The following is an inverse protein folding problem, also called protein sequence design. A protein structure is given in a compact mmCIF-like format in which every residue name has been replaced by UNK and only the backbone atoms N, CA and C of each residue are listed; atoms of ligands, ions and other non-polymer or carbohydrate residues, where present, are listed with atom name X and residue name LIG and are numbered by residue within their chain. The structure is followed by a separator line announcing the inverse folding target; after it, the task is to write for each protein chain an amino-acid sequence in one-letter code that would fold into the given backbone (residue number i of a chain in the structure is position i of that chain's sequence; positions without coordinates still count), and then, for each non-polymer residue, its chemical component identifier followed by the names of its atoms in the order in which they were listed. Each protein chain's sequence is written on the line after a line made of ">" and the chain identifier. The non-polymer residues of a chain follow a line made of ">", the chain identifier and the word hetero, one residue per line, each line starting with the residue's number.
data_IF_530879179141
#
_entry.id   IF_530879179141
#
_cell.length_a   1.000
_cell.length_b   1.000
_cell.length_c   1.000
_cell.angle_alpha   90.00
_cell.angle_beta   90.00
_cell.angle_gamma   90.00
#
_symmetry.space_group_name_H-M   'P 1'
#
loop_
_entity.id
_entity.type
_entity.pdbx_description
1 polymer ?
#
# COMPACT_ATOMS: atom_id res chain seq x y z
N UNK A 1 -25.41 5.57 -0.72
CA UNK A 1 -25.22 4.77 -1.59
C UNK A 1 -23.40 4.13 -1.60
N UNK A 2 -23.39 2.92 -1.38
CA UNK A 2 -22.08 2.30 -1.15
C UNK A 2 -21.95 2.22 -2.32
N UNK A 3 -20.20 2.77 -2.16
CA UNK A 3 -19.48 2.40 -3.67
C UNK A 3 -19.48 0.91 -3.89
N UNK A 4 -19.78 1.26 -5.32
CA UNK A 4 -19.88 -0.47 -6.14
C UNK A 4 -18.20 -0.73 -6.40
N UNK A 5 -18.06 -2.04 -6.13
CA UNK A 5 -16.67 -2.72 -6.69
C UNK A 5 -16.54 -2.57 -8.32
N UNK A 6 -15.34 -2.33 -8.72
CA UNK A 6 -15.56 -2.23 -10.08
C UNK A 6 -14.54 -3.66 -10.69
N UNK A 7 -14.25 -4.86 -9.30
CA UNK A 7 -13.70 -5.73 -10.41
C UNK A 7 -13.64 -6.65 -8.96
N UNK A 8 -14.03 -8.00 -9.04
CA UNK A 8 -14.01 -9.14 -8.29
C UNK A 8 -12.44 -10.08 -8.17
N UNK A 9 -11.79 -9.82 -7.35
CA UNK A 9 -10.04 -10.56 -7.49
C UNK A 9 -10.63 -11.51 -6.53
N UNK A 10 -10.78 -13.21 -7.65
CA UNK A 10 -10.32 -14.38 -6.98
C UNK A 10 -8.98 -14.34 -6.01
N UNK A 11 -9.20 -15.03 -4.76
CA UNK A 11 -8.10 -15.25 -3.78
C UNK A 11 -8.66 -15.63 -2.37
N UNK A 12 -8.02 -17.13 -2.56
CA UNK A 12 -8.26 -17.98 -1.27
C UNK A 12 -9.86 -18.67 -1.38
N UNK A 13 -10.49 -19.09 -3.08
CA UNK A 13 -11.62 -19.64 -2.00
C UNK A 13 -12.64 -18.31 -2.59
N UNK A 14 -12.12 -16.99 -2.25
CA UNK A 14 -13.41 -16.36 -2.45
C UNK A 14 -13.15 -14.81 -3.30
N UNK A 15 -14.24 -13.87 -3.47
CA UNK A 15 -13.80 -12.87 -4.19
C UNK A 15 -13.86 -11.42 -3.55
N UNK A 16 -12.72 -10.59 -4.01
CA UNK A 16 -12.14 -9.99 -2.75
C UNK A 16 -12.57 -8.79 -3.67
N UNK A 17 -13.73 -7.81 -3.22
CA UNK A 17 -14.12 -6.18 -4.61
C UNK A 17 -12.81 -4.94 -4.00
N UNK A 18 -12.52 -5.10 -5.35
CA UNK A 18 -11.62 -3.97 -5.28
C UNK A 18 -12.35 -2.69 -6.10
N UNK A 19 -11.42 -1.33 -6.06
CA UNK A 19 -12.06 -0.31 -6.93
C UNK A 19 -11.58 -0.20 -8.37
N UNK A 20 -11.62 0.90 -8.83
CA UNK A 20 -11.87 1.10 -10.17
C UNK A 20 -9.83 1.49 -9.99
N UNK A 21 -9.42 1.89 -9.19
CA UNK A 21 -7.61 1.90 -9.25
C UNK A 21 -7.30 0.49 -8.18
N UNK A 22 -7.80 -0.21 -8.20
CA UNK A 22 -7.34 -1.79 -7.87
C UNK A 22 -6.65 -1.86 -5.84
N UNK A 23 -7.27 -0.45 -5.21
CA UNK A 23 -7.61 -0.80 -4.40
C UNK A 23 -8.66 -1.64 -3.22
N UNK A 24 -8.60 -2.15 -2.47
CA UNK A 24 -9.55 -3.04 -1.44
C UNK A 24 -10.99 -1.61 -0.98
N UNK A 25 -12.27 -2.34 -1.51
CA UNK A 25 -12.99 -1.92 -0.62
C UNK A 25 -13.87 -1.60 0.57
N UNK A 26 -12.96 -3.28 0.87
CA UNK A 26 -13.73 -3.32 2.31
C UNK A 26 -11.97 -3.78 3.06
N UNK A 27 -11.76 -2.46 3.89
CA UNK A 27 -10.27 -2.51 4.65
C UNK A 27 -10.14 -4.18 5.63
N UNK A 28 -11.04 -4.42 5.82
CA UNK A 28 -11.35 -5.99 6.23
C UNK A 28 -10.94 -6.91 5.77
N UNK A 29 -10.80 -7.16 4.61
CA UNK A 29 -10.06 -8.19 3.89
C UNK A 29 -8.86 -8.28 3.63
N UNK A 30 -8.40 -7.08 4.27
CA UNK A 30 -6.74 -7.48 3.97
C UNK A 30 -5.86 -8.11 4.58
N UNK A 31 -5.33 -8.73 3.92
CA UNK A 31 -4.12 -9.49 4.84
C UNK A 31 -2.53 -9.41 4.35
N UNK A 32 -1.58 -10.18 5.05
CA UNK A 32 -0.38 -10.24 4.17
C UNK A 32 -0.28 -10.50 2.77
N UNK A 33 -1.35 -12.03 2.88
CA UNK A 33 -1.20 -12.62 1.94
C UNK A 33 -1.88 -12.12 0.67
N UNK A 34 -2.79 -11.23 1.29
CA UNK A 34 -3.45 -10.31 -0.30
C UNK A 34 -2.79 -9.35 -0.66
N UNK A 35 -1.96 -8.50 0.23
CA UNK A 35 -0.64 -8.00 -0.14
C UNK A 35 0.27 -8.43 -0.91
N UNK A 36 0.52 -9.40 -0.75
CA UNK A 36 1.69 -9.86 -1.89
C UNK A 36 0.67 -10.56 -2.81
N UNK A 37 -0.15 -10.67 -2.89
CA UNK A 37 -1.00 -11.47 -4.05
C UNK A 37 -1.11 -10.29 -4.91
N UNK A 38 -1.56 -8.83 -4.27
CA UNK A 38 -2.28 -7.51 -5.02
C UNK A 38 -0.44 -7.14 -6.02
N UNK A 39 0.77 -7.36 -5.20
CA UNK A 39 2.13 -6.57 -5.48
C UNK A 39 2.41 -7.64 -6.91
N UNK A 40 2.42 -9.02 -6.83
CA UNK A 40 2.76 -10.16 -8.02
C UNK A 40 1.79 -10.06 -9.43
N UNK A 41 0.39 -9.51 -9.30
CA UNK A 41 -0.02 -9.30 -10.67
C UNK A 41 0.33 -7.98 -10.74
N UNK A 42 1.67 -7.26 -10.39
CA UNK A 42 1.87 -5.95 -10.80
C UNK A 42 3.94 -6.19 -11.12
N UNK A 43 3.62 -7.29 -10.76
CA UNK A 43 5.03 -7.69 -11.64
C UNK A 43 6.06 -7.73 -9.74
N UNK A 44 5.70 -7.42 -9.22
CA UNK A 44 6.31 -6.69 -7.92
C UNK A 44 6.13 -8.23 -6.88
N UNK A 45 7.93 -8.58 -6.62
CA UNK A 45 7.71 -9.81 -5.61
C UNK A 45 8.42 -8.72 -4.27
N UNK A 46 7.04 -8.96 -3.14
CA UNK A 46 7.62 -8.04 -2.00
C UNK A 46 8.92 -8.68 -1.01
N UNK A 47 9.69 -8.40 -1.06
CA UNK A 47 10.77 -8.26 0.44
C UNK A 47 10.60 -7.56 1.69
N UNK A 48 11.67 -7.50 2.62
CA UNK A 48 11.51 -6.67 3.86
C UNK A 48 11.63 -5.03 3.77
N UNK A 49 11.97 -4.99 2.69
CA UNK A 49 12.25 -3.60 2.74
C UNK A 49 10.94 -2.92 2.43
N UNK A 50 10.03 -3.14 1.41
CA UNK A 50 8.67 -3.37 0.74
C UNK A 50 7.80 -3.59 2.53
N UNK A 51 7.75 -4.54 2.57
CA UNK A 51 7.11 -4.40 3.85
C UNK A 51 7.41 -3.69 5.21
N UNK A 52 8.45 -3.01 5.12
CA UNK A 52 8.71 -1.92 5.97
C UNK A 52 7.88 -0.44 5.66
N UNK A 53 8.23 -0.33 4.61
CA UNK A 53 7.07 0.51 4.59
C UNK A 53 5.57 0.38 4.21
N UNK A 54 5.22 -0.32 3.98
CA UNK A 54 3.57 -1.36 4.13
C UNK A 54 3.47 -1.21 5.16
N UNK A 55 4.13 -1.60 6.36
CA UNK A 55 3.63 -1.73 7.59
C UNK A 55 3.29 -0.08 8.00
N UNK A 56 4.44 0.64 7.71
CA UNK A 56 4.69 2.13 8.29
C UNK A 56 3.33 2.93 7.53
N UNK A 57 2.50 2.41 6.51
CA UNK A 57 1.89 3.28 5.95
C UNK A 57 0.41 2.81 6.61
N UNK A 58 -0.05 1.34 7.32
CA UNK A 58 -1.07 0.63 7.67
C UNK A 58 -0.78 1.23 9.51
N UNK A 59 0.04 1.44 9.82
CA UNK A 59 0.15 1.93 11.08
C UNK A 59 -0.69 3.36 11.26
N UNK A 60 0.19 4.37 10.44
CA UNK A 60 0.00 5.76 9.82
C UNK A 60 -1.56 5.71 10.00
N UNK A 61 -2.32 4.89 9.04
CA UNK A 61 -3.50 5.17 9.15
C UNK A 61 -4.52 4.42 9.43
N UNK A 62 -4.15 3.69 10.57
CA UNK A 62 -4.37 2.95 11.52
C UNK A 62 -4.65 4.23 13.06
N UNK A 63 -3.66 5.18 13.00
CA UNK A 63 -4.04 6.19 14.02
C UNK A 63 -4.48 7.24 13.54
N UNK A 64 -4.22 7.98 12.13
CA UNK A 64 -4.55 9.37 11.94
C UNK A 64 -5.69 9.12 11.04
N UNK A 65 -6.21 7.72 10.32
CA UNK A 65 -7.54 7.68 9.44
C UNK A 65 -7.34 8.11 8.22
N UNK A 66 -6.16 8.44 7.73
CA UNK A 66 -5.40 9.20 6.34
C UNK A 66 -4.18 8.40 6.27
N UNK A 67 -3.71 8.88 5.15
CA UNK A 67 -2.46 8.04 4.24
C UNK A 67 -1.58 8.63 4.32
N UNK A 68 -0.48 8.87 4.91
CA UNK A 68 1.18 9.54 4.66
C UNK A 68 0.91 10.67 3.80
N UNK A 69 1.95 11.38 3.43
CA UNK A 69 2.27 12.49 1.82
C UNK A 69 3.59 11.74 2.30
N UNK A 70 4.29 11.43 1.00
CA UNK A 70 5.54 10.97 0.63
C UNK A 70 6.54 11.46 1.53
N UNK A 71 6.66 12.91 1.84
CA UNK A 71 7.45 13.63 3.19
C UNK A 71 7.36 12.77 4.77
N UNK A 72 5.98 12.44 5.05
CA UNK A 72 5.79 12.34 6.20
C UNK A 72 6.26 10.94 6.57
N UNK A 73 6.07 10.15 5.21
CA UNK A 73 6.29 8.83 5.06
C UNK A 73 7.70 8.87 5.24
N UNK A 74 8.94 9.03 4.24
CA UNK A 74 10.21 9.17 4.43
C UNK A 74 11.03 9.66 5.46
N UNK A 75 10.48 11.06 6.65
CA UNK A 75 10.50 11.03 7.79
C UNK A 75 10.38 10.23 8.30
N UNK A 76 9.58 9.82 8.81
CA UNK A 76 9.03 8.24 9.44
C UNK A 76 10.15 7.42 9.73
N UNK A 77 10.13 6.90 8.31
CA UNK A 77 11.41 5.79 8.28
C UNK A 77 12.23 6.12 8.49
N UNK A 78 13.30 7.37 8.51
CA UNK A 78 13.79 7.64 8.76
C UNK A 78 14.31 8.08 10.32
N UNK A 79 13.04 8.46 10.82
CA UNK A 79 13.05 8.36 12.68
C UNK A 79 13.73 7.35 13.34
N UNK A 80 12.76 6.12 12.22
CA UNK A 80 13.04 4.78 13.35
C UNK A 80 14.60 4.50 12.92
N UNK A 81 14.89 4.46 11.99
CA UNK A 81 16.37 3.87 11.07
C UNK A 81 16.92 4.23 12.16
N UNK A 82 18.09 3.57 12.22
CA UNK A 82 20.04 3.98 12.63
C UNK A 82 20.78 4.03 11.63
N UNK A 83 20.73 3.15 10.76
CA UNK A 83 21.91 3.51 9.67
C UNK A 83 21.50 3.60 8.77
N UNK A 84 20.28 3.32 8.02
CA UNK A 84 19.94 3.91 7.42
C UNK A 84 19.26 4.77 6.85
N UNK A 85 19.46 5.65 5.60
CA UNK A 85 18.80 6.33 5.20
C UNK A 85 17.60 6.50 4.07
N UNK A 86 16.62 6.85 3.85
CA UNK A 86 15.26 6.26 3.06
C UNK A 86 15.56 7.78 2.37
N UNK A 87 15.51 7.60 1.26
CA UNK A 87 14.43 9.06 0.28
C UNK A 87 13.54 8.42 -1.18
N UNK A 88 13.25 9.22 -1.70
CA UNK A 88 12.06 9.12 -2.63
C UNK A 88 12.91 8.68 -3.98
N UNK A 89 13.95 8.22 -3.81
CA UNK A 89 14.70 7.51 -4.65
C UNK A 89 14.84 6.03 -4.28
N UNK A 90 14.64 5.48 -3.20
CA UNK A 90 14.26 3.90 -2.48
C UNK A 90 12.86 3.58 -2.55
N UNK A 91 11.74 4.98 -2.40
CA UNK A 91 10.57 4.53 -2.61
C UNK A 91 10.24 4.16 -4.29
N UNK A 92 10.66 4.78 -5.12
CA UNK A 92 10.51 4.55 -6.37
C UNK A 92 11.45 3.14 -7.20
N UNK A 93 11.88 2.91 -6.16
CA UNK A 93 13.08 1.37 -6.43
C UNK A 93 11.99 0.09 -5.82
N UNK A 94 11.60 0.30 -4.86
CA UNK A 94 10.42 -0.64 -4.05
C UNK A 94 9.31 -0.78 -5.29
N UNK A 95 8.50 0.30 -5.49
CA UNK A 95 7.26 0.66 -6.13
C UNK A 95 7.43 1.87 -7.46
N UNK A 96 7.97 1.05 -8.52
CA UNK A 96 8.08 1.86 -9.71
C UNK A 96 6.63 2.64 -10.42
N UNK A 97 6.87 4.05 -10.58
CA UNK A 97 6.03 4.81 -11.50
C UNK A 97 5.00 5.16 -10.50
N UNK A 98 4.32 4.55 -9.72
CA UNK A 98 3.76 5.56 -8.58
C UNK A 98 3.63 4.69 -7.02
N UNK A 99 4.66 5.27 -6.42
CA UNK A 99 5.28 4.44 -5.18
C UNK A 99 4.26 4.60 -4.11
N UNK A 100 3.58 5.78 -3.81
CA UNK A 100 2.86 6.00 -2.99
C UNK A 100 1.22 4.92 -3.07
N UNK A 101 0.77 5.49 -4.42
CA UNK A 101 -0.39 4.16 -5.12
C UNK A 101 -0.23 3.34 -5.06
N UNK A 102 0.51 2.42 -5.38
CA UNK A 102 1.19 1.46 -5.57
C UNK A 102 1.27 0.63 -3.67
N UNK A 103 1.96 1.20 -2.87
CA UNK A 103 2.27 0.82 -1.30
C UNK A 103 0.79 1.11 -0.94
N UNK A 104 -0.02 2.02 -0.98
CA UNK A 104 -1.57 2.27 -0.38
C UNK A 104 -2.27 1.20 -0.99
N UNK A 105 -1.73 0.29 -2.27
CA UNK A 105 -2.86 -0.73 -2.84
C UNK A 105 -2.42 -2.13 -1.90
N UNK A 106 -1.13 -1.91 -1.77
CA UNK A 106 -0.60 -4.08 -1.16
C UNK A 106 -0.96 -3.50 0.34
N UNK A 107 -1.07 -2.57 0.41
CA UNK A 107 -1.35 -2.35 1.86
C UNK A 107 -2.46 -2.15 2.74
N UNK A 108 -3.67 -2.40 1.66
CA UNK A 108 -4.87 -1.94 1.45
C UNK A 108 -5.62 -1.42 2.42
N UNK A 109 -4.87 0.12 2.31
CA UNK A 109 -5.24 1.28 2.14
C UNK A 109 -6.17 2.17 1.35
N UNK A 110 -6.63 3.20 1.69
CA UNK A 110 -7.13 3.98 0.31
C UNK A 110 -6.18 4.30 -0.30
N UNK A 111 -6.66 5.08 -1.47
CA UNK A 111 -5.61 5.47 -2.58
C UNK A 111 -5.56 7.01 -1.75
N UNK A 112 -4.35 7.41 -2.33
CA UNK A 112 -4.08 8.99 -1.65
C UNK A 112 -4.61 9.88 -2.06
N UNK A 113 -4.83 11.23 -1.56
CA UNK A 113 -5.31 12.23 -2.04
C UNK A 113 -4.81 12.78 -2.81
N UNK A 114 -4.92 13.44 -4.01
CA UNK A 114 -4.10 14.03 -4.72
C UNK A 114 -3.61 12.78 -5.51
N UNK A 115 -2.51 13.50 -6.26
CA UNK A 115 -2.16 12.48 -7.73
C UNK A 115 -0.28 11.66 -6.71
N UNK A 116 -0.62 10.35 -7.58
CA UNK A 116 1.20 10.05 -7.37
C UNK A 116 0.90 8.81 -8.09
#
# INVERSE_FOLDING_TARGET
>A
MTEAASYLLPFEGRYIPLDENGHLVNAGDWSEGLGRHLAELDGIALDDRHWLVIRFIRTYHGKFDTVPMPKVLIKGLNREARETRYDMKFLYGLFPDHPMRRSCRYAGVPQPAGCT
#
